data_IF_851731862458
#
_entry.id   IF_851731862458
#
_cell.length_a   1.000
_cell.length_b   1.000
_cell.length_c   1.000
_cell.angle_alpha   90.00
_cell.angle_beta   90.00
_cell.angle_gamma   90.00
#
_symmetry.space_group_name_H-M   'P 1'
#
loop_
_entity.id
_entity.type
_entity.pdbx_description
1 polymer ?
#
# COMPACT_ATOMS: atom_id res chain seq x y z
N UNK A 1 -4.39 -3.46 19.77
CA UNK A 1 -5.08 -4.04 19.65
C UNK A 1 -4.43 -4.25 18.08
N UNK A 2 -4.24 -3.58 16.71
CA UNK A 2 -3.58 -3.64 15.63
C UNK A 2 -1.92 -3.91 16.25
N UNK A 3 -1.18 -3.63 16.87
CA UNK A 3 0.20 -3.76 17.02
C UNK A 3 0.07 -5.10 18.38
N UNK A 4 -1.07 -5.53 18.94
CA UNK A 4 -0.76 -6.60 19.23
C UNK A 4 -1.40 -7.92 18.20
N UNK A 5 -2.29 -7.54 17.33
CA UNK A 5 -2.44 -8.20 16.29
C UNK A 5 -1.42 -8.68 15.48
N UNK A 6 -0.26 -7.69 14.65
CA UNK A 6 0.40 -8.02 14.72
C UNK A 6 1.60 -8.74 14.83
N UNK A 7 2.07 -8.46 16.11
CA UNK A 7 3.14 -9.15 17.21
C UNK A 7 2.37 -10.74 17.06
N UNK A 8 1.08 -11.33 17.51
CA UNK A 8 0.64 -12.42 17.15
C UNK A 8 0.91 -13.55 15.82
N UNK A 9 0.62 -12.47 14.61
CA UNK A 9 0.10 -12.87 13.68
C UNK A 9 1.56 -13.10 13.08
N UNK A 10 2.86 -12.31 13.59
CA UNK A 10 4.68 -12.63 13.45
C UNK A 10 4.70 -13.67 13.94
N UNK A 11 4.57 -14.12 15.50
CA UNK A 11 4.83 -14.86 16.26
C UNK A 11 4.43 -16.26 15.51
N UNK A 12 3.06 -16.15 14.97
CA UNK A 12 2.63 -17.51 14.40
C UNK A 12 3.16 -17.89 12.86
N UNK A 13 4.61 -17.08 12.94
CA UNK A 13 5.81 -17.37 11.50
C UNK A 13 4.56 -17.16 10.14
N UNK A 14 3.80 -16.49 10.08
CA UNK A 14 2.64 -15.89 8.89
C UNK A 14 3.38 -15.16 7.68
N UNK A 15 3.78 -14.70 7.97
CA UNK A 15 4.74 -13.54 7.11
C UNK A 15 6.45 -14.30 6.90
N UNK A 16 6.73 -15.74 7.03
CA UNK A 16 7.49 -16.30 6.64
C UNK A 16 8.78 -16.20 8.03
N UNK A 17 9.32 -17.54 7.75
CA UNK A 17 10.64 -16.92 8.78
C UNK A 17 11.39 -16.03 8.84
N UNK A 18 11.85 -15.15 7.93
CA UNK A 18 12.90 -13.88 7.75
C UNK A 18 11.89 -12.87 8.36
N UNK A 19 10.54 -12.80 8.58
CA UNK A 19 10.14 -11.48 9.19
C UNK A 19 10.02 -11.88 10.39
N UNK A 20 9.95 -13.02 10.98
CA UNK A 20 10.08 -13.51 11.96
C UNK A 20 11.01 -13.06 12.77
N UNK A 21 12.25 -13.51 12.28
CA UNK A 21 14.10 -13.15 12.53
C UNK A 21 14.43 -11.69 12.72
N UNK A 22 13.32 -10.99 11.77
CA UNK A 22 13.82 -9.66 11.80
C UNK A 22 13.13 -9.09 12.96
N UNK A 23 11.90 -9.45 13.41
CA UNK A 23 11.69 -8.59 14.96
C UNK A 23 11.94 -9.40 16.22
N UNK A 24 12.07 -10.92 15.54
CA UNK A 24 12.74 -10.88 17.31
C UNK A 24 13.74 -10.44 17.39
N UNK A 25 14.65 -9.67 16.32
CA UNK A 25 15.58 -8.88 16.54
C UNK A 25 15.28 -7.43 17.44
N UNK A 26 14.44 -7.46 16.69
CA UNK A 26 14.04 -5.73 17.19
C UNK A 26 14.02 -5.61 18.28
N UNK A 27 13.47 -6.58 19.38
CA UNK A 27 13.24 -6.66 21.02
C UNK A 27 14.70 -7.11 21.33
N UNK A 28 16.06 -7.01 20.90
CA UNK A 28 17.21 -6.94 21.09
C UNK A 28 17.82 -5.48 20.88
N UNK A 29 17.81 -4.40 21.66
CA UNK A 29 18.46 -2.75 21.28
C UNK A 29 19.53 -3.15 20.87
N UNK A 30 19.95 -2.38 19.65
CA UNK A 30 20.73 -1.36 19.35
C UNK A 30 20.62 -1.08 18.02
N UNK A 31 19.76 0.27 17.91
CA UNK A 31 19.00 1.22 16.94
C UNK A 31 19.72 1.24 15.61
N UNK A 32 20.99 1.58 15.26
CA UNK A 32 21.63 1.89 14.28
C UNK A 32 21.63 0.21 12.99
N UNK A 33 22.39 -0.29 13.57
CA UNK A 33 23.27 -1.90 13.18
C UNK A 33 21.55 -2.42 12.31
N UNK A 34 20.94 -2.34 12.82
CA UNK A 34 19.64 -3.08 12.34
C UNK A 34 19.13 -2.17 11.11
N UNK A 35 18.49 -1.29 11.49
CA UNK A 35 18.25 -0.37 10.19
C UNK A 35 19.23 -0.64 9.25
N UNK A 36 20.27 -1.01 9.46
CA UNK A 36 21.66 -0.75 8.71
C UNK A 36 21.33 -2.08 7.52
N UNK A 37 21.14 -3.24 8.24
CA UNK A 37 20.81 -4.81 8.26
C UNK A 37 19.77 -4.85 7.15
N UNK A 38 18.49 -4.40 7.95
CA UNK A 38 17.10 -4.28 6.97
C UNK A 38 17.51 -3.27 5.60
N UNK A 39 17.94 -2.61 5.62
CA UNK A 39 18.48 -1.33 3.97
C UNK A 39 19.04 -2.00 3.68
N UNK A 40 20.31 -2.86 3.75
CA UNK A 40 21.54 -3.55 3.34
C UNK A 40 20.81 -4.92 2.63
N UNK A 41 20.06 -5.85 3.92
CA UNK A 41 19.38 -7.21 2.77
C UNK A 41 18.89 -6.75 1.69
N UNK A 42 17.97 -5.45 1.79
CA UNK A 42 17.36 -4.46 0.98
C UNK A 42 17.63 -3.86 -0.45
N UNK A 43 19.16 -3.63 -0.05
CA UNK A 43 19.60 -3.08 -1.14
C UNK A 43 20.40 -4.33 -2.08
N UNK A 44 20.54 -5.27 -1.36
CA UNK A 44 21.52 -6.30 -1.81
C UNK A 44 20.68 -7.72 -2.94
N UNK A 45 19.32 -6.65 -3.17
CA UNK A 45 18.79 -7.77 -4.37
C UNK A 45 17.68 -7.32 -5.57
N UNK A 46 16.69 -8.47 -6.01
CA UNK A 46 16.62 -8.49 -7.08
C UNK A 46 15.71 -6.78 -8.20
N UNK A 47 15.73 -6.48 -9.45
CA UNK A 47 15.24 -5.45 -10.12
C UNK A 47 14.06 -4.73 -9.44
N UNK A 48 13.37 -5.15 -8.84
CA UNK A 48 11.99 -4.29 -8.40
C UNK A 48 12.40 -3.60 -7.11
N UNK A 49 13.78 -3.78 -6.80
CA UNK A 49 14.26 -2.61 -5.46
C UNK A 49 14.23 -1.67 -6.05
N UNK A 50 14.75 -0.82 -7.23
CA UNK A 50 15.06 0.54 -7.61
C UNK A 50 13.87 1.41 -7.38
N UNK A 51 12.76 0.79 -7.97
CA UNK A 51 11.59 1.76 -7.56
C UNK A 51 11.09 1.55 -6.13
N UNK A 52 10.91 0.36 -5.71
CA UNK A 52 10.49 0.27 -4.04
C UNK A 52 11.76 1.70 -4.02
N UNK A 53 13.32 2.00 -4.17
CA UNK A 53 14.00 2.30 -2.88
C UNK A 53 13.86 3.81 -3.30
N UNK A 54 13.45 4.20 -4.59
CA UNK A 54 13.07 5.32 -5.11
C UNK A 54 11.30 6.04 -3.74
N UNK A 55 10.58 5.34 -3.75
CA UNK A 55 9.47 5.26 -2.78
C UNK A 55 10.21 5.02 -1.43
N UNK A 56 10.41 4.38 -0.67
CA UNK A 56 10.81 4.58 0.37
C UNK A 56 12.10 5.87 0.56
N UNK A 57 13.53 5.99 -0.25
CA UNK A 57 14.02 7.41 0.25
C UNK A 57 13.27 8.90 0.14
N UNK A 58 12.10 8.56 -0.43
CA UNK A 58 11.17 9.59 -0.68
C UNK A 58 10.28 9.68 0.80
N UNK A 59 9.98 8.80 0.84
CA UNK A 59 9.02 8.81 2.00
C UNK A 59 9.65 9.33 3.50
N UNK A 60 11.18 8.15 3.75
CA UNK A 60 12.19 9.42 5.06
C UNK A 60 12.66 10.82 4.46
N UNK A 61 12.89 11.01 2.97
CA UNK A 61 13.34 12.55 2.91
C UNK A 61 12.09 13.15 3.58
N UNK A 62 10.44 13.15 3.42
CA UNK A 62 9.59 13.99 3.02
C UNK A 62 9.36 13.91 5.38
N UNK A 63 9.18 12.51 5.62
CA UNK A 63 9.27 12.77 7.23
C UNK A 63 10.62 13.20 7.84
N UNK A 64 11.57 13.04 7.26
CA UNK A 64 12.71 13.91 7.75
C UNK A 64 12.51 15.60 7.62
N UNK A 65 12.74 15.71 6.41
CA UNK A 65 12.15 17.16 6.16
C UNK A 65 10.94 18.04 7.21
N UNK A 66 9.91 17.72 7.18
CA UNK A 66 9.07 17.76 7.57
C UNK A 66 9.08 17.75 9.60
N UNK A 67 9.97 16.79 9.94
CA UNK A 67 10.61 16.48 11.42
C UNK A 67 11.17 18.37 11.93
N UNK A 68 11.89 18.57 10.93
CA UNK A 68 13.15 19.69 11.13
C UNK A 68 12.54 20.90 11.08
N UNK A 69 11.13 20.71 10.29
CA UNK A 69 10.32 21.97 10.26
C UNK A 69 9.19 22.17 11.25
N UNK A 70 8.48 21.12 11.63
CA UNK A 70 7.61 21.07 12.67
C UNK A 70 7.57 19.35 13.31
N UNK A 71 8.42 19.49 14.32
CA UNK A 71 8.15 18.14 14.76
C UNK A 71 6.85 17.69 15.18
N UNK A 72 6.18 18.78 15.75
CA UNK A 72 5.12 18.43 16.83
C UNK A 72 4.26 17.96 15.90
N UNK A 73 3.99 19.33 15.30
CA UNK A 73 3.13 18.63 14.26
C UNK A 73 3.00 17.17 13.39
N UNK A 74 4.39 16.84 12.62
CA UNK A 74 4.79 15.87 12.32
C UNK A 74 4.59 14.33 13.14
N UNK A 75 4.94 14.41 14.52
CA UNK A 75 4.62 13.77 15.52
C UNK A 75 3.30 13.16 15.65
N UNK A 76 2.40 14.63 15.82
CA UNK A 76 0.54 14.16 15.89
C UNK A 76 -0.19 13.44 14.70
N UNK A 77 0.73 14.13 13.07
CA UNK A 77 0.08 13.61 12.14
C UNK A 77 0.42 11.90 11.82
N UNK A 78 1.82 11.63 12.31
CA UNK A 78 2.18 10.34 12.30
C UNK A 78 1.45 9.13 13.47
N UNK A 79 1.22 9.69 14.69
CA UNK A 79 0.51 9.14 15.88
C UNK A 79 -0.56 8.72 15.44
N UNK A 80 -1.63 10.42 15.13
CA UNK A 80 -2.80 9.48 14.80
C UNK A 80 -3.08 8.64 13.68
N UNK A 81 -2.19 8.59 12.85
CA UNK A 81 -2.16 7.64 11.64
C UNK A 81 -2.16 6.15 12.06
N UNK A 82 -0.65 5.77 12.57
CA UNK A 82 -0.62 4.97 13.59
C UNK A 82 -1.60 4.45 14.74
N UNK A 83 -2.61 5.33 15.51
CA UNK A 83 -2.94 4.90 16.94
C UNK A 83 -4.30 5.44 16.93
N UNK A 84 -4.77 6.42 15.51
CA UNK A 84 -6.15 7.34 15.69
C UNK A 84 -5.70 7.80 17.19
N UNK A 85 -6.47 8.46 16.97
CA UNK A 85 -6.94 9.20 18.49
C UNK A 85 -8.29 9.21 19.20
N UNK A 86 -7.84 9.45 20.77
CA UNK A 86 -9.55 9.23 21.66
C UNK A 86 -10.45 9.42 21.35
N UNK A 87 -10.17 10.74 20.34
CA UNK A 87 -11.66 11.69 20.34
C UNK A 87 -11.98 10.87 18.65
N UNK A 88 -11.27 10.29 18.11
CA UNK A 88 -11.65 9.63 16.49
C UNK A 88 -10.98 8.28 16.42
N UNK A 89 -11.20 6.95 16.67
CA UNK A 89 -10.04 6.60 16.30
C UNK A 89 -10.70 5.98 15.00
N UNK A 90 -11.10 6.22 14.25
CA UNK A 90 -11.04 5.81 12.76
C UNK A 90 -10.39 6.51 11.80
N UNK A 91 -9.65 7.62 12.88
CA UNK A 91 -8.33 8.28 11.75
C UNK A 91 -6.98 6.62 11.60
N UNK A 92 -6.56 5.93 12.85
CA UNK A 92 -6.20 4.95 12.61
C UNK A 92 -6.40 4.27 11.51
N UNK A 93 -5.11 3.96 10.81
CA UNK A 93 -4.87 3.35 9.33
C UNK A 93 -3.70 2.21 9.57
N UNK A 94 -3.13 2.10 10.22
CA UNK A 94 -2.15 1.13 10.59
C UNK A 94 -2.95 -0.46 10.07
N UNK A 95 -3.94 -0.41 10.81
CA UNK A 95 -4.92 -1.94 10.59
C UNK A 95 -5.22 -2.03 8.97
N UNK A 96 -5.39 -1.18 8.17
CA UNK A 96 -5.45 -1.51 6.43
C UNK A 96 -4.23 -1.92 6.03
N UNK A 97 -3.57 -1.27 6.50
CA UNK A 97 -1.60 -1.76 6.06
C UNK A 97 -1.88 -3.18 6.47
N UNK A 98 -2.14 -3.44 7.58
CA UNK A 98 -2.05 -5.01 8.34
C UNK A 98 -2.76 -5.72 7.23
N UNK A 99 -3.93 -5.83 7.16
CA UNK A 99 -4.97 -6.41 6.80
C UNK A 99 -4.40 -6.66 5.19
N UNK A 100 -3.46 -5.38 4.45
CA UNK A 100 -3.70 -6.05 2.93
C UNK A 100 -2.08 -6.63 2.87
N UNK A 101 -1.59 -6.51 3.78
CA UNK A 101 -0.15 -7.21 3.79
C UNK A 101 -0.55 -8.74 3.91
N UNK A 102 -1.39 -9.16 5.05
CA UNK A 102 -2.08 -10.46 5.07
C UNK A 102 -2.32 -11.21 4.37
N UNK A 103 -3.23 -10.21 3.49
CA UNK A 103 -4.00 -10.67 2.39
C UNK A 103 -3.46 -10.69 1.48
N UNK A 104 -2.21 -9.62 0.80
CA UNK A 104 -1.21 -10.38 -0.32
C UNK A 104 -0.84 -11.41 0.17
N UNK A 105 0.01 -11.87 1.18
CA UNK A 105 0.99 -12.80 1.53
C UNK A 105 0.18 -14.46 1.08
N UNK A 106 -1.75 -14.04 1.80
CA UNK A 106 -2.73 -15.17 1.19
C UNK A 106 -2.84 -15.37 -0.36
N UNK A 107 -2.89 -14.64 -0.48
CA UNK A 107 -3.11 -14.32 -1.81
C UNK A 107 -1.80 -14.97 -2.96
N UNK A 108 -0.68 -14.74 -2.71
CA UNK A 108 0.77 -15.25 -2.88
C UNK A 108 0.57 -17.09 -3.12
N UNK A 109 0.29 -17.64 -1.29
CA UNK A 109 0.27 -18.54 -1.00
C UNK A 109 -0.83 -19.54 -2.07
N UNK A 110 -1.67 -18.86 -2.16
CA UNK A 110 -2.93 -19.71 -2.96
C UNK A 110 -2.70 -19.29 -4.24
N UNK A 111 -1.84 -18.40 -4.86
CA UNK A 111 -1.38 -18.65 -6.26
C UNK A 111 -0.22 -19.37 -6.63
N UNK A 112 1.01 -19.81 -5.60
CA UNK A 112 2.04 -20.50 -5.82
C UNK A 112 1.34 -22.19 -5.99
N UNK A 113 -0.26 -22.80 -5.24
CA UNK A 113 -0.98 -23.83 -5.48
C UNK A 113 -1.27 -24.02 -6.89
N UNK A 114 -1.52 -22.86 -7.73
CA UNK A 114 -1.89 -23.13 -8.90
C UNK A 114 -0.87 -23.69 -9.89
N UNK A 115 -1.29 -25.09 -10.60
CA UNK A 115 -0.88 -25.90 -11.70
C UNK A 115 -1.34 -26.14 -12.62
N UNK A 116 -0.62 -26.73 -13.65
CA UNK A 116 -1.60 -26.94 -15.33
C UNK A 116 -2.20 -28.05 -14.91
N UNK A 117 -2.53 -28.35 -13.60
CA UNK A 117 -3.63 -29.82 -13.57
C UNK A 117 -4.85 -28.58 -13.09
N UNK A 118 -4.79 -27.92 -12.33
CA UNK A 118 -5.91 -26.92 -11.73
C UNK A 118 -7.07 -27.04 -12.18
N UNK A 119 -8.03 -27.17 -11.48
CA UNK A 119 -9.69 -27.13 -11.70
C UNK A 119 -10.02 -25.99 -12.00
N UNK A 120 -10.75 -25.66 -12.87
CA UNK A 120 -11.40 -24.16 -13.08
C UNK A 120 -12.33 -23.60 -11.90
N UNK A 121 -12.52 -24.35 -10.71
CA UNK A 121 -12.90 -23.29 -9.49
C UNK A 121 -11.55 -23.12 -8.34
N UNK A 122 -10.89 -23.96 -8.46
CA UNK A 122 -9.30 -23.49 -8.05
C UNK A 122 -8.95 -21.64 -8.74
N UNK A 123 -8.89 -22.39 -10.15
CA UNK A 123 -8.57 -21.07 -10.71
C UNK A 123 -9.42 -20.05 -10.75
N UNK A 124 -10.48 -19.86 -10.40
CA UNK A 124 -11.79 -19.00 -10.29
C UNK A 124 -11.59 -18.39 -8.56
N UNK A 125 -11.13 -19.22 -7.99
CA UNK A 125 -10.81 -19.27 -6.12
C UNK A 125 -9.81 -18.36 -6.07
N UNK A 126 -8.41 -18.33 -7.04
CA UNK A 126 -7.68 -17.86 -7.07
C UNK A 126 -7.45 -16.37 -7.33
N UNK A 127 -8.30 -15.90 -8.91
CA UNK A 127 -8.56 -15.11 -9.52
C UNK A 127 -9.68 -13.87 -8.42
N UNK A 128 -10.11 -14.31 -7.30
CA UNK A 128 -11.18 -13.70 -6.86
C UNK A 128 -10.52 -13.40 -5.70
N UNK A 129 -9.18 -14.37 -5.50
CA UNK A 129 -8.38 -13.66 -4.27
C UNK A 129 -7.49 -12.70 -4.61
N UNK A 130 -6.41 -12.82 -6.21
CA UNK A 130 -6.03 -11.58 -6.81
C UNK A 130 -6.79 -10.32 -6.80
N UNK A 131 -8.27 -10.43 -7.28
CA UNK A 131 -9.23 -8.86 -7.48
C UNK A 131 -8.99 -8.12 -5.88
N UNK A 132 -9.37 -9.54 -4.91
CA UNK A 132 -10.03 -8.83 -3.32
C UNK A 132 -7.94 -8.16 -3.48
N UNK A 133 -6.99 -8.63 -3.48
CA UNK A 133 -5.93 -8.07 -2.93
C UNK A 133 -5.98 -6.96 -3.62
N UNK A 134 -6.14 -6.57 -5.11
CA UNK A 134 -5.80 -5.62 -5.54
C UNK A 134 -6.50 -4.37 -4.88
N UNK A 135 -8.11 -4.67 -5.15
CA UNK A 135 -8.83 -3.75 -4.33
C UNK A 135 -8.40 -3.31 -2.65
N UNK A 136 -7.72 -4.08 -2.12
CA UNK A 136 -7.04 -4.13 -0.60
C UNK A 136 -5.73 -3.01 -1.03
N UNK A 137 -5.37 -2.94 -2.30
CA UNK A 137 -4.07 -2.43 -2.14
C UNK A 137 -4.97 -1.20 -2.79
N UNK A 138 -5.37 -0.87 -3.60
CA UNK A 138 -5.85 0.46 -3.79
C UNK A 138 -6.34 1.22 -2.35
N UNK A 139 -7.27 0.88 -1.43
CA UNK A 139 -7.69 0.77 -0.34
C UNK A 139 -6.42 1.56 0.33
N UNK A 140 -5.13 0.56 0.34
CA UNK A 140 -3.73 0.37 1.19
C UNK A 140 -3.18 2.04 0.96
N UNK A 141 -3.37 2.15 -0.69
CA UNK A 141 -2.67 3.41 -1.11
C UNK A 141 -3.64 4.50 -0.85
N UNK A 142 -5.00 4.50 -0.80
CA UNK A 142 -5.51 5.95 -0.78
C UNK A 142 -5.65 6.08 0.63
N UNK A 143 -5.41 5.46 1.68
CA UNK A 143 -5.31 5.77 2.97
C UNK A 143 -3.67 6.22 3.61
N UNK A 144 -2.35 6.05 2.41
CA UNK A 144 -1.09 6.75 2.84
C UNK A 144 -0.92 7.67 2.42
N UNK A 145 -1.71 7.77 1.17
CA UNK A 145 -0.98 9.35 0.74
C UNK A 145 -1.48 10.78 1.12
N UNK A 146 -2.94 10.52 1.68
CA UNK A 146 -3.02 11.43 2.59
C UNK A 146 -2.04 11.88 3.88
N UNK A 147 -1.98 10.80 4.67
CA UNK A 147 -0.49 11.41 5.44
C UNK A 147 0.40 12.07 4.43
N UNK A 148 1.52 11.77 3.73
CA UNK A 148 1.87 12.22 2.62
C UNK A 148 1.37 13.59 2.65
N UNK A 149 0.46 13.59 1.96
CA UNK A 149 0.22 15.28 1.10
C UNK A 149 0.27 16.09 3.11
N UNK A 150 -0.42 15.48 3.84
CA UNK A 150 -0.27 16.46 5.48
C UNK A 150 1.07 16.84 5.62
N UNK A 151 2.01 15.63 5.50
CA UNK A 151 3.42 15.83 6.18
C UNK A 151 4.17 17.06 4.88
N UNK A 152 4.15 16.97 3.60
CA UNK A 152 4.71 17.50 2.77
C UNK A 152 4.04 19.21 3.09
N UNK A 153 2.61 19.10 3.18
CA UNK A 153 2.49 20.89 3.30
C UNK A 153 3.21 21.45 4.80
N UNK A 154 3.56 20.55 6.30
CA UNK A 154 4.05 20.75 7.33
C UNK A 154 5.33 20.87 6.72
N UNK A 155 6.31 20.87 6.01
CA UNK A 155 7.21 20.72 5.21
C UNK A 155 7.03 22.22 4.75
N UNK A 156 6.41 22.48 3.86
CA UNK A 156 6.58 23.62 3.16
C UNK A 156 5.67 24.96 4.10
N UNK A 157 5.44 24.44 5.36
CA UNK A 157 5.11 25.44 5.89
C UNK A 157 3.26 25.96 6.11
N UNK A 158 2.78 25.24 5.11
CA UNK A 158 1.39 25.65 4.50
C UNK A 158 0.08 24.72 5.29
N UNK A 159 -0.85 25.66 5.48
CA UNK A 159 -2.26 24.87 6.07
C UNK A 159 -2.56 23.78 5.49
N UNK A 160 -3.38 23.07 6.27
CA UNK A 160 -3.97 21.95 5.96
C UNK A 160 -5.34 21.82 6.34
N UNK A 161 -5.71 20.39 6.40
CA UNK A 161 -7.20 20.27 6.91
C UNK A 161 -7.02 18.67 6.29
N UNK A 162 -6.71 17.61 7.19
CA UNK A 162 -6.72 16.45 6.94
C UNK A 162 -8.09 15.59 6.84
N UNK A 163 -9.24 16.30 7.54
CA UNK A 163 -10.51 15.68 6.68
C UNK A 163 -11.18 16.11 5.28
N UNK A 164 -10.50 16.84 5.10
CA UNK A 164 -10.48 17.09 3.66
C UNK A 164 -9.82 16.78 2.63
N UNK A 165 -9.10 16.60 2.73
CA UNK A 165 -8.09 15.69 1.93
C UNK A 165 -8.34 14.18 1.98
N UNK A 166 -8.48 13.67 3.32
CA UNK A 166 -9.13 12.19 3.22
C UNK A 166 -10.75 11.71 2.30
N UNK A 167 -11.22 13.12 2.26
CA UNK A 167 -12.33 13.11 1.56
C UNK A 167 -12.25 12.94 -0.04
N UNK A 168 -11.08 13.23 -0.67
CA UNK A 168 -11.01 13.35 -1.72
C UNK A 168 -10.57 11.78 -2.62
N UNK A 169 -10.90 11.77 -3.40
CA UNK A 169 -11.05 10.53 -4.10
C UNK A 169 -9.50 10.34 -4.27
N UNK A 170 -8.89 9.50 -4.93
CA UNK A 170 -7.69 8.77 -5.03
C UNK A 170 -7.22 9.37 -6.42
N UNK A 171 -7.50 9.97 -7.48
CA UNK A 171 -7.22 10.33 -8.40
C UNK A 171 -7.04 11.91 -8.06
N UNK A 172 -7.97 12.70 -6.93
CA UNK A 172 -7.78 14.21 -6.79
C UNK A 172 -6.59 13.77 -5.00
N UNK A 173 -6.07 13.15 -4.78
CA UNK A 173 -5.45 12.98 -3.51
C UNK A 173 -4.16 12.56 -4.46
N UNK A 174 -3.95 12.27 -5.38
CA UNK A 174 -2.49 12.42 -6.36
C UNK A 174 -2.31 13.80 -6.95
N UNK A 175 -3.29 13.82 -7.56
CA UNK A 175 -3.30 15.52 -8.11
C UNK A 175 -2.83 16.88 -6.91
N UNK A 176 -3.42 16.44 -6.19
CA UNK A 176 -3.07 17.18 -4.84
C UNK A 176 -1.89 17.17 -4.08
N UNK A 177 -1.12 15.35 -4.49
CA UNK A 177 0.17 15.27 -3.60
C UNK A 177 1.18 15.73 -5.13
N UNK A 178 1.06 15.72 -6.07
CA UNK A 178 1.79 16.31 -7.07
C UNK A 178 1.76 17.65 -7.31
N UNK A 179 0.85 18.22 -6.55
CA UNK A 179 0.85 19.74 -7.13
C UNK A 179 1.73 19.98 -5.59
N UNK A 180 1.33 19.54 -4.40
CA UNK A 180 1.91 20.01 -3.24
C UNK A 180 3.93 20.05 -2.95
N UNK A 181 4.30 18.66 -3.84
CA UNK A 181 5.59 18.26 -4.03
C UNK A 181 6.11 18.96 -5.16
N UNK A 182 5.35 19.87 -5.89
CA UNK A 182 6.22 20.41 -7.42
C UNK A 182 6.15 19.69 -8.43
N UNK A 183 5.60 18.42 -8.35
CA UNK A 183 5.86 17.46 -9.20
C UNK A 183 7.39 16.53 -9.17
N UNK A 184 7.90 16.74 -7.68
CA UNK A 184 9.35 16.08 -8.04
C UNK A 184 8.96 14.53 -8.10
N UNK A 185 8.16 14.33 -7.35
CA UNK A 185 7.49 12.40 -7.53
C UNK A 185 6.37 12.15 -8.32
N UNK A 186 6.58 13.10 -9.37
CA UNK A 186 5.59 12.41 -10.27
C UNK A 186 5.59 10.95 -10.96
N UNK A 187 6.75 10.60 -11.19
CA UNK A 187 6.98 8.96 -11.45
C UNK A 187 6.63 8.38 -10.21
N UNK A 188 6.15 8.60 -9.30
CA UNK A 188 5.30 7.66 -8.42
C UNK A 188 4.25 7.15 -8.20
N UNK A 189 3.67 8.93 -8.52
CA UNK A 189 2.40 8.42 -8.83
C UNK A 189 1.68 8.19 -9.60
N UNK A 190 2.71 8.52 -10.98
CA UNK A 190 2.57 7.72 -12.43
C UNK A 190 2.34 5.73 -12.37
N UNK A 191 3.03 5.36 -11.65
CA UNK A 191 3.09 4.02 -11.07
C UNK A 191 2.15 3.45 -10.52
N UNK A 192 1.56 4.52 -9.97
CA UNK A 192 -0.17 4.02 -9.57
C UNK A 192 -0.76 3.60 -10.85
N UNK A 193 -1.15 2.31 -11.17
CA UNK A 193 -1.89 2.40 -12.24
C UNK A 193 -2.97 3.29 -12.35
N UNK A 194 -3.17 3.75 -14.54
CA UNK A 194 -4.17 4.51 -14.67
C UNK A 194 -5.77 3.99 -13.99
N UNK A 195 -5.46 2.81 -13.90
CA UNK A 195 -6.70 2.26 -13.88
C UNK A 195 -7.77 2.16 -12.37
N UNK A 196 -6.35 1.37 -11.39
CA UNK A 196 -6.50 1.93 -10.63
C UNK A 196 -6.22 3.68 -9.68
N UNK A 197 -6.16 4.43 -10.63
CA UNK A 197 -6.04 5.95 -9.51
C UNK A 197 -8.09 6.34 -10.41
N UNK A 198 -8.53 5.50 -11.24
CA UNK A 198 -9.65 5.63 -11.64
C UNK A 198 -10.90 4.84 -11.42
N UNK A 199 -10.79 4.24 -10.69
CA UNK A 199 -11.54 3.38 -10.00
C UNK A 199 -11.48 2.95 -8.11
N UNK A 200 -12.31 4.21 -7.80
CA UNK A 200 -12.62 3.83 -6.49
C UNK A 200 -13.62 3.31 -6.42
N UNK A 201 -13.00 1.77 -5.20
CA UNK A 201 -14.24 0.39 -5.19
C UNK A 201 -14.80 -0.07 -6.12
N UNK A 202 -15.02 0.02 -7.82
CA UNK A 202 -15.41 -0.71 -8.53
C UNK A 202 -14.94 -1.77 -10.08
N UNK A 203 -13.64 -1.42 -9.26
CA UNK A 203 -13.00 -2.62 -10.60
C UNK A 203 -12.87 -3.95 -10.53
N UNK A 204 -14.25 -4.49 -11.26
CA UNK A 204 -14.63 -6.06 -10.77
C UNK A 204 -13.55 -6.58 -11.98
N UNK A 205 -12.87 -6.82 -11.65
CA UNK A 205 -11.70 -8.12 -12.22
C UNK A 205 -12.23 -9.57 -12.18
N UNK A 206 -12.82 -9.72 -13.13
CA UNK A 206 -13.22 -10.93 -13.38
C UNK A 206 -12.80 -12.23 -14.63
N UNK A 207 -12.47 -13.49 -13.95
CA UNK A 207 -11.79 -14.35 -15.19
C UNK A 207 -13.12 -14.80 -15.72
N UNK A 208 -12.82 -14.51 -17.39
CA UNK A 208 -13.94 -15.02 -18.56
C UNK A 208 -13.76 -16.57 -18.83
N UNK A 209 -14.13 -17.31 -18.13
CA UNK A 209 -13.74 -18.92 -19.07
C UNK A 209 -13.71 -19.18 -20.34
N UNK A 210 -14.98 -18.98 -20.98
CA UNK A 210 -14.39 -18.59 -22.44
C UNK A 210 -13.84 -18.13 -23.16
N UNK A 211 -13.21 -17.41 -22.44
CA UNK A 211 -11.85 -16.56 -23.62
C UNK A 211 -10.77 -16.47 -23.03
N UNK A 212 -10.38 -17.55 -22.13
CA UNK A 212 -9.41 -17.99 -21.39
C UNK A 212 -8.55 -16.73 -21.01
N UNK A 213 -9.38 -15.76 -20.69
CA UNK A 213 -8.75 -14.27 -19.88
C UNK A 213 -9.34 -13.41 -18.86
N UNK A 214 -8.53 -12.79 -18.33
CA UNK A 214 -8.96 -11.54 -17.46
C UNK A 214 -9.38 -10.49 -17.78
N UNK A 215 -10.71 -10.26 -17.66
CA UNK A 215 -11.45 -8.93 -17.60
C UNK A 215 -11.65 -7.88 -16.56
N UNK A 216 -11.07 -6.72 -16.58
CA UNK A 216 -11.30 -5.52 -16.36
C UNK A 216 -12.81 -4.89 -16.85
N UNK A 217 -13.74 -4.49 -15.92
CA UNK A 217 -14.95 -4.19 -16.08
C UNK A 217 -14.39 -2.99 -15.48
N UNK A 218 -14.59 -1.69 -16.25
CA UNK A 218 -14.54 -0.42 -15.90
C UNK A 218 -15.55 0.33 -16.56
N UNK A 219 -15.95 1.73 -15.15
CA UNK A 219 -17.04 2.51 -15.95
C UNK A 219 -16.34 3.56 -16.36
N UNK A 220 -16.53 4.10 -17.79
CA UNK A 220 -16.03 4.95 -18.29
C UNK A 220 -17.20 5.47 -19.06
N UNK A 221 -17.93 7.38 -18.80
CA UNK A 221 -18.64 7.80 -18.97
C UNK A 221 -19.98 7.37 -18.76
N UNK A 222 -20.24 6.61 -17.50
CA UNK A 222 -21.05 6.04 -16.69
C UNK A 222 -21.78 5.02 -17.49
N UNK A 223 -20.79 4.29 -18.55
CA UNK A 223 -21.09 2.97 -19.31
C UNK A 223 -19.95 1.58 -18.43
N UNK A 224 -20.36 0.45 -18.53
CA UNK A 224 -19.64 -0.57 -18.18
C UNK A 224 -18.69 -0.93 -19.32
N UNK A 225 -17.25 -0.59 -19.55
CA UNK A 225 -16.55 -1.04 -20.50
C UNK A 225 -15.45 -2.37 -19.99
N UNK A 226 -15.39 -3.31 -20.66
CA UNK A 226 -14.43 -4.39 -20.29
C UNK A 226 -13.19 -4.25 -21.26
N UNK A 227 -12.23 -4.40 -20.73
CA UNK A 227 -10.83 -4.62 -21.45
C UNK A 227 -10.17 -6.50 -20.60
N UNK A 228 -9.67 -6.87 -21.91
CA UNK A 228 -9.26 -8.24 -21.70
C UNK A 228 -7.68 -8.55 -21.49
N UNK A 229 -7.31 -8.43 -20.35
CA UNK A 229 -5.49 -8.71 -20.18
C UNK A 229 -5.36 -9.86 -20.02
N UNK A 230 -4.26 -10.12 -20.66
CA UNK A 230 -3.69 -10.97 -20.99
C UNK A 230 -3.22 -12.46 -19.53
N UNK A 231 -2.78 -13.49 -19.49
CA UNK A 231 -2.57 -14.14 -18.04
C UNK A 231 -0.97 -14.05 -17.50
N UNK A 232 -0.28 -13.63 -18.89
CA UNK A 232 1.26 -13.52 -18.76
C UNK A 232 1.31 -12.26 -18.69
N UNK A 233 0.86 -11.02 -18.40
CA UNK A 233 1.26 -9.57 -18.30
C UNK A 233 0.59 -9.22 -16.63
N UNK A 234 0.57 -10.11 -16.08
CA UNK A 234 0.10 -9.68 -14.39
C UNK A 234 1.72 -10.39 -13.34
#
# INVERSE_FOLDING_TARGET
MANEELKHIIEEGYFGEKVVLLLQKVESYEDKHQLYEIIKDWIEGDELKFFTKTYMLFMLKVILESFETNPNQTYEEISTFITGSRKDPRKEKLSTILEFQLLSTETQKKVSTLNSKSSIGDIRNVTSSISNNYSKGIEFIGKIIPLFICLVKIRNQEEYNMYKIEKLNLHKKLIEFDACTSYEYKIITNMINRDIRNAEAHLSLIYSDKRKKYVLRKIVNGKYQNEYIKPIDL
#
